data_IF_111541827399
#
_entry.id   IF_111541827399
#
_cell.length_a   1.000
_cell.length_b   1.000
_cell.length_c   1.000
_cell.angle_alpha   90.00
_cell.angle_beta   90.00
_cell.angle_gamma   90.00
#
_symmetry.space_group_name_H-M   'P 1'
#
loop_
_entity.id
_entity.type
_entity.pdbx_description
1 polymer ?
#
# COMPACT_ATOMS: atom_id res chain seq x y z
N UNK A 1 -5.34 1.02 3.54
CA UNK A 1 -4.69 0.68 5.06
C UNK A 1 -3.44 -0.57 4.34
N UNK A 2 -2.45 -0.27 5.57
CA UNK A 2 -1.41 -0.99 5.31
C UNK A 2 -1.85 -2.28 5.66
N UNK A 3 -1.20 -3.43 5.28
CA UNK A 3 -1.74 -4.93 5.03
C UNK A 3 -0.39 -5.55 5.80
N UNK A 4 0.91 -5.47 5.21
CA UNK A 4 2.00 -6.12 5.32
C UNK A 4 3.78 -5.16 5.55
N UNK A 5 4.58 -5.38 6.22
CA UNK A 5 5.86 -4.92 6.08
C UNK A 5 6.83 -5.79 5.77
N UNK A 6 8.19 -5.75 4.83
CA UNK A 6 9.13 -6.49 4.75
C UNK A 6 10.40 -5.78 4.87
N UNK A 7 10.70 -6.12 6.11
CA UNK A 7 12.04 -5.94 6.84
C UNK A 7 13.27 -6.78 7.13
N UNK A 8 14.26 -6.68 6.48
CA UNK A 8 15.40 -7.19 6.97
C UNK A 8 14.77 -9.19 6.67
N UNK A 9 14.59 -9.10 5.59
CA UNK A 9 13.86 -10.76 4.62
C UNK A 9 12.95 -11.44 5.54
N UNK A 10 11.87 -10.91 5.98
CA UNK A 10 10.64 -10.96 6.89
C UNK A 10 9.63 -10.47 6.56
N UNK A 11 8.40 -11.06 5.97
CA UNK A 11 7.46 -10.29 6.66
C UNK A 11 6.68 -10.09 7.82
N UNK A 12 5.99 -9.27 7.66
CA UNK A 12 5.97 -8.55 9.23
C UNK A 12 3.95 -8.35 9.08
N UNK A 13 3.20 -7.93 10.05
CA UNK A 13 2.16 -7.98 10.09
C UNK A 13 2.25 -6.43 10.98
N UNK A 14 1.48 -5.15 10.77
CA UNK A 14 1.28 -4.29 11.77
C UNK A 14 1.46 -4.02 12.95
N UNK A 15 0.85 -5.25 13.67
CA UNK A 15 0.49 -5.32 14.98
C UNK A 15 2.19 -6.39 15.48
N UNK A 16 2.32 -6.86 14.90
CA UNK A 16 3.88 -7.55 15.05
C UNK A 16 4.87 -6.41 15.83
N UNK A 17 4.79 -5.21 14.97
CA UNK A 17 5.88 -4.22 15.06
C UNK A 17 6.06 -3.43 16.13
N UNK A 18 7.44 -3.31 16.51
CA UNK A 18 8.08 -2.84 18.01
C UNK A 18 8.41 -1.92 18.09
N UNK A 19 8.46 -0.84 18.41
CA UNK A 19 8.94 0.48 18.37
C UNK A 19 10.55 0.66 19.41
N UNK A 20 10.90 -0.09 19.86
CA UNK A 20 11.85 -0.52 20.72
C UNK A 20 13.01 -1.57 19.25
N UNK A 21 12.80 -1.95 18.56
CA UNK A 21 13.67 -2.55 17.13
C UNK A 21 13.92 -1.39 16.85
N UNK A 22 15.57 -0.89 16.64
CA UNK A 22 15.93 0.21 15.22
C UNK A 22 15.57 -0.17 14.37
N UNK A 23 15.15 -1.38 13.58
CA UNK A 23 14.97 -1.56 12.30
C UNK A 23 13.69 -0.82 12.16
N UNK A 24 12.83 -1.68 12.94
CA UNK A 24 11.29 -1.02 12.66
C UNK A 24 11.09 0.54 12.82
N UNK A 25 11.68 0.94 13.44
CA UNK A 25 11.99 2.53 14.18
C UNK A 25 12.42 3.56 13.07
N UNK A 26 12.99 3.35 12.18
CA UNK A 26 13.77 3.68 10.75
C UNK A 26 12.79 3.65 9.71
N UNK A 27 12.11 2.80 10.11
CA UNK A 27 11.22 2.98 8.51
C UNK A 27 10.20 3.28 8.74
N UNK A 28 9.70 3.47 10.34
CA UNK A 28 9.11 4.42 10.80
C UNK A 28 8.97 5.83 10.75
N UNK A 29 10.09 6.12 11.09
CA UNK A 29 10.74 7.47 10.80
C UNK A 29 10.59 7.84 9.56
N UNK A 30 10.68 7.46 8.36
CA UNK A 30 10.47 7.84 6.72
C UNK A 30 9.24 7.52 6.54
N UNK A 31 7.89 6.58 6.90
CA UNK A 31 6.63 6.54 6.40
C UNK A 31 5.95 7.89 7.36
N UNK A 32 6.48 8.72 8.52
CA UNK A 32 5.71 9.42 8.93
C UNK A 32 6.52 10.88 8.49
N UNK A 33 7.47 10.90 8.28
CA UNK A 33 8.42 12.48 8.60
C UNK A 33 8.48 12.34 6.71
N UNK A 34 8.48 11.52 5.98
CA UNK A 34 8.53 11.94 4.19
C UNK A 34 6.77 11.61 3.81
N UNK A 35 5.96 12.24 4.40
CA UNK A 35 4.58 12.25 4.67
C UNK A 35 3.95 14.22 4.51
N UNK A 36 3.46 14.40 3.66
CA UNK A 36 2.38 15.82 3.63
C UNK A 36 0.91 15.49 4.24
N UNK A 37 0.49 14.07 4.76
CA UNK A 37 -0.88 14.21 4.89
C UNK A 37 -0.89 13.95 6.09
N UNK A 38 -1.97 14.47 7.18
CA UNK A 38 -2.28 14.56 8.39
C UNK A 38 -3.48 13.86 8.96
N UNK A 39 -3.70 13.55 9.72
CA UNK A 39 -4.82 12.82 10.89
C UNK A 39 -5.54 13.80 11.49
N UNK A 40 -6.47 14.46 11.47
CA UNK A 40 -7.52 15.32 12.21
C UNK A 40 -8.42 14.83 13.08
N UNK A 41 -8.75 14.61 14.26
CA UNK A 41 -9.99 14.08 14.60
C UNK A 41 -10.27 12.04 14.16
N UNK A 42 -9.09 11.64 13.87
CA UNK A 42 -9.08 10.31 13.48
C UNK A 42 -9.60 10.31 11.72
N UNK A 43 -9.52 11.58 11.10
CA UNK A 43 -10.11 11.60 9.93
C UNK A 43 -8.78 12.06 8.67
N UNK A 44 -8.40 11.13 7.58
CA UNK A 44 -7.31 11.48 6.83
C UNK A 44 -7.48 12.90 5.94
N UNK A 45 -6.30 13.50 5.97
CA UNK A 45 -6.18 14.66 5.13
C UNK A 45 -5.01 14.39 4.69
N UNK A 46 -5.03 14.55 3.15
CA UNK A 46 -4.28 14.75 2.10
C UNK A 46 -4.50 13.58 1.55
N UNK A 47 -3.19 12.72 0.89
CA UNK A 47 -3.34 11.50 -0.22
C UNK A 47 -3.34 10.14 1.07
N UNK A 48 -4.47 9.00 0.27
CA UNK A 48 -4.81 8.30 0.91
C UNK A 48 -3.62 7.16 0.90
N UNK A 49 -2.45 7.29 0.18
CA UNK A 49 -1.29 6.05 0.80
C UNK A 49 -0.75 6.59 1.63
N UNK A 50 -0.34 7.99 2.10
CA UNK A 50 0.03 8.77 2.98
C UNK A 50 -0.30 8.55 4.48
N UNK A 51 -1.89 8.83 4.14
CA UNK A 51 -2.51 9.05 5.70
C UNK A 51 -2.99 7.60 6.50
N UNK A 52 -2.39 6.45 5.51
CA UNK A 52 -2.64 5.17 5.76
C UNK A 52 -1.95 4.63 6.42
N UNK A 53 -0.25 5.28 6.17
CA UNK A 53 1.18 5.37 6.74
C UNK A 53 0.97 5.90 8.48
N UNK A 54 0.26 7.02 8.51
CA UNK A 54 0.05 7.50 9.78
C UNK A 54 -0.28 6.82 10.46
N UNK A 55 -1.92 5.76 9.78
CA UNK A 55 -3.00 5.17 10.58
C UNK A 55 -2.45 4.29 11.38
N UNK A 56 -1.51 3.31 10.54
CA UNK A 56 -0.92 2.63 10.88
C UNK A 56 0.18 2.52 12.17
N UNK A 57 1.08 3.73 12.10
CA UNK A 57 1.83 3.78 13.51
C UNK A 57 0.85 3.99 14.59
N UNK A 58 -0.26 4.87 14.47
CA UNK A 58 -0.44 5.23 15.81
C UNK A 58 -1.78 3.37 16.19
N UNK A 59 -1.41 3.07 15.30
CA UNK A 59 -1.89 1.85 16.19
C UNK A 59 -0.84 0.87 16.51
N UNK A 60 0.22 1.03 16.59
CA UNK A 60 1.12 0.48 17.00
C UNK A 60 1.16 0.36 18.70
N UNK A 61 1.25 -0.49 19.35
CA UNK A 61 0.83 -0.37 20.85
C UNK A 61 2.29 -0.06 21.46
N UNK A 62 1.84 1.06 22.55
CA UNK A 62 2.95 1.54 23.32
C UNK A 62 2.56 1.01 24.32
N UNK A 63 3.38 0.53 25.41
CA UNK A 63 2.97 0.36 26.76
C UNK A 63 3.40 1.08 27.55
N UNK A 64 2.66 1.05 28.77
CA UNK A 64 1.92 2.45 29.42
C UNK A 64 3.35 2.77 30.25
N UNK A 65 4.41 2.10 30.54
CA UNK A 65 5.67 2.08 30.72
C UNK A 65 6.58 2.38 30.99
N UNK A 66 6.60 2.54 29.26
CA UNK A 66 7.76 2.86 28.41
C UNK A 66 8.03 4.54 28.15
N UNK A 67 8.89 4.55 29.33
CA UNK A 67 9.56 6.01 29.98
C UNK A 67 10.33 6.27 28.56
N UNK A 68 10.56 5.49 27.08
CA UNK A 68 11.62 6.22 26.15
C UNK A 68 10.40 6.52 25.24
N UNK A 69 9.28 5.96 25.15
CA UNK A 69 8.09 5.71 24.13
C UNK A 69 6.95 6.76 24.79
N UNK A 70 6.61 7.24 26.16
CA UNK A 70 6.17 7.71 26.90
C UNK A 70 5.29 8.81 26.40
N UNK A 71 5.61 9.86 25.38
CA UNK A 71 4.96 10.67 24.75
C UNK A 71 4.81 10.50 23.34
N UNK A 72 4.51 8.82 23.33
CA UNK A 72 3.71 8.18 22.25
C UNK A 72 5.14 8.53 20.70
N UNK A 73 5.04 7.45 19.59
CA UNK A 73 5.26 6.99 18.07
C UNK A 73 4.71 7.94 17.74
N UNK A 74 4.03 8.94 17.47
CA UNK A 74 2.98 9.43 16.69
C UNK A 74 3.42 11.00 15.74
N UNK A 75 2.68 11.12 14.48
CA UNK A 75 3.38 12.11 13.83
C UNK A 75 3.39 13.39 13.93
N UNK A 76 2.22 13.97 15.39
CA UNK A 76 2.52 15.20 15.78
C UNK A 76 3.52 15.04 16.46
N UNK A 77 3.99 14.80 17.50
CA UNK A 77 5.21 14.80 18.34
C UNK A 77 6.29 14.71 17.52
N UNK A 78 6.86 13.43 16.86
CA UNK A 78 7.86 13.60 15.83
C UNK A 78 8.20 14.60 14.98
N UNK A 79 6.71 15.24 14.38
CA UNK A 79 6.99 16.63 12.84
C UNK A 79 6.85 18.12 14.28
N UNK A 80 6.95 17.57 15.78
CA UNK A 80 7.11 18.56 16.55
C UNK A 80 8.33 18.97 16.90
N UNK A 81 9.04 17.62 17.51
CA UNK A 81 10.38 17.67 18.07
C UNK A 81 11.07 17.61 16.72
N UNK A 82 11.44 17.22 15.19
CA UNK A 82 12.21 16.68 13.91
C UNK A 82 11.27 17.88 13.16
N UNK A 83 12.16 18.61 12.98
CA UNK A 83 11.85 19.88 12.04
C UNK A 83 12.74 19.27 10.66
N UNK A 84 11.67 19.75 9.66
CA UNK A 84 12.03 19.23 8.44
C UNK A 84 12.77 20.47 7.79
N UNK A 85 14.54 20.09 7.11
CA UNK A 85 15.18 21.28 6.71
C UNK A 85 15.09 21.28 5.71
N UNK A 86 14.74 20.11 4.66
CA UNK A 86 14.42 20.97 3.03
C UNK A 86 13.81 19.67 2.67
N UNK A 87 13.14 19.78 1.39
CA UNK A 87 12.23 18.90 0.82
C UNK A 87 11.97 18.26 -1.00
N UNK A 88 12.24 17.37 -1.56
CA UNK A 88 12.10 16.98 -2.57
C UNK A 88 10.50 16.23 -2.93
N UNK A 89 9.48 17.31 -3.44
CA UNK A 89 8.33 16.87 -3.00
C UNK A 89 8.13 15.29 -4.29
N UNK A 90 6.53 14.63 -3.81
CA UNK A 90 6.39 13.75 -4.88
C UNK A 90 6.40 14.36 -6.05
N UNK A 91 7.10 13.41 -7.26
CA UNK A 91 6.82 13.82 -8.66
C UNK A 91 6.78 12.25 -9.10
N UNK A 92 5.72 12.69 -10.19
CA UNK A 92 5.04 11.22 -11.04
C UNK A 92 6.24 10.81 -11.81
N UNK A 93 7.11 11.64 -12.59
CA UNK A 93 8.08 11.00 -13.42
C UNK A 93 9.23 10.50 -12.46
N UNK A 94 9.94 11.11 -11.37
CA UNK A 94 10.95 10.59 -10.54
C UNK A 94 10.32 9.00 -9.78
N UNK A 95 8.89 9.28 -9.31
CA UNK A 95 8.08 8.44 -8.61
C UNK A 95 8.95 8.48 -7.46
N UNK A 96 9.76 9.36 -6.49
CA UNK A 96 10.10 9.33 -5.31
C UNK A 96 9.82 10.86 -4.24
N UNK A 97 9.86 11.02 -3.23
CA UNK A 97 9.87 11.24 -2.58
C UNK A 97 10.87 11.65 -1.19
N UNK A 98 11.31 12.72 -0.95
CA UNK A 98 12.66 13.00 -0.44
C UNK A 98 12.45 13.86 0.76
N UNK A 99 12.91 13.91 1.92
CA UNK A 99 12.70 15.01 2.60
C UNK A 99 13.85 14.72 3.86
N UNK A 100 14.87 15.70 4.37
CA UNK A 100 15.77 15.58 5.13
C UNK A 100 15.48 16.65 6.37
N UNK A 101 16.11 15.61 7.11
CA UNK A 101 15.63 15.78 9.12
C UNK A 101 17.19 15.84 9.56
N UNK A 102 17.24 16.10 10.70
CA UNK A 102 18.08 16.03 11.94
C UNK A 102 17.80 14.62 12.56
N UNK A 103 18.52 13.14 12.24
CA UNK A 103 17.80 12.40 13.18
C UNK A 103 19.33 12.42 14.26
N UNK A 104 18.60 12.04 15.35
CA UNK A 104 19.90 11.85 16.29
C UNK A 104 20.77 12.57 15.95
N UNK A 105 21.15 13.88 15.63
CA UNK A 105 22.11 15.02 15.57
C UNK A 105 22.77 14.60 14.50
N UNK A 106 22.22 13.83 13.21
CA UNK A 106 22.91 13.45 12.10
C UNK A 106 21.60 13.92 11.00
N UNK A 107 22.52 14.98 9.56
CA UNK A 107 21.64 15.49 9.09
C UNK A 107 21.40 13.88 7.83
N UNK A 108 20.02 13.64 7.88
CA UNK A 108 19.46 12.43 7.23
C UNK A 108 18.66 12.99 6.39
N UNK A 109 18.61 12.08 5.30
CA UNK A 109 17.96 12.17 3.73
C UNK A 109 16.90 11.08 4.01
N UNK A 110 15.82 11.13 4.11
CA UNK A 110 14.51 10.03 4.52
C UNK A 110 13.61 10.31 3.04
N UNK A 111 13.68 8.65 2.38
CA UNK A 111 13.28 9.07 0.78
C UNK A 111 12.18 7.38 0.72
N UNK A 112 11.18 7.54 0.39
CA UNK A 112 10.34 6.47 0.20
C UNK A 112 9.52 7.22 -1.87
N UNK A 113 9.25 5.66 -1.97
CA UNK A 113 8.80 5.76 -3.85
C UNK A 113 8.74 4.58 -4.21
N UNK A 114 8.53 4.30 -5.35
CA UNK A 114 8.21 3.03 -6.22
C UNK A 114 9.42 2.05 -6.08
N UNK A 115 9.02 1.24 -5.60
CA UNK A 115 10.68 -0.30 -5.49
C UNK A 115 11.09 -0.12 -6.47
N UNK A 116 11.44 -0.28 -7.77
CA UNK A 116 11.94 -0.74 -9.07
C UNK A 116 13.16 0.74 -9.14
N UNK A 117 12.33 1.88 -9.14
CA UNK A 117 13.00 3.31 -8.62
C UNK A 117 14.55 3.06 -7.28
N UNK A 118 13.52 2.92 -6.58
CA UNK A 118 14.62 3.46 -5.15
C UNK A 118 15.46 1.83 -4.58
N UNK A 119 15.00 1.15 -4.81
CA UNK A 119 15.97 0.15 -4.63
C UNK A 119 17.11 -0.49 -5.86
N UNK A 120 17.05 0.52 -7.31
CA UNK A 120 18.43 1.03 -7.58
C UNK A 120 19.01 2.02 -7.35
N UNK A 121 18.59 2.77 -6.73
CA UNK A 121 19.54 3.86 -5.88
C UNK A 121 20.38 3.37 -4.54
N UNK A 122 19.85 1.77 -4.16
CA UNK A 122 20.05 1.84 -3.01
C UNK A 122 22.04 0.80 -2.66
N UNK A 123 22.72 1.57 -2.39
CA UNK A 123 23.79 0.72 -2.39
C UNK A 123 23.92 -0.21 -1.06
N UNK A 124 23.37 -0.65 0.26
CA UNK A 124 23.32 -0.84 1.35
C UNK A 124 21.76 -1.48 1.75
N UNK A 125 22.07 -2.03 2.66
CA UNK A 125 20.55 -2.33 3.21
C UNK A 125 20.87 -2.47 4.97
N UNK A 126 19.90 -2.08 5.27
CA UNK A 126 19.77 -1.72 6.97
C UNK A 126 18.95 -3.21 7.70
N UNK A 127 20.07 -4.06 8.72
CA UNK A 127 19.46 -5.81 9.14
C UNK A 127 19.70 -5.55 10.35
N UNK A 128 19.24 -6.61 11.11
CA UNK A 128 19.74 -6.49 12.70
C UNK A 128 20.92 -7.07 12.86
N UNK A 129 22.31 -7.11 11.75
CA UNK A 129 23.48 -7.37 11.68
C UNK A 129 23.95 -6.01 11.86
N UNK A 130 23.38 -5.43 11.47
CA UNK A 130 23.86 -3.51 10.86
C UNK A 130 23.74 -3.16 9.68
N UNK A 131 24.26 -2.04 9.16
CA UNK A 131 24.54 -1.65 7.36
C UNK A 131 25.38 -2.79 6.88
N UNK A 132 24.47 -3.60 5.83
CA UNK A 132 25.59 -4.45 4.45
C UNK A 132 25.45 -3.67 3.48
N UNK A 133 26.91 -4.20 2.72
CA UNK A 133 26.32 -4.11 0.87
C UNK A 133 25.48 -4.57 0.22
N UNK A 134 24.40 -4.20 0.04
CA UNK A 134 23.63 -4.50 -0.99
C UNK A 134 23.66 -5.63 -2.31
N UNK A 135 23.47 -6.89 -1.81
CA UNK A 135 24.09 -7.59 -3.24
C UNK A 135 22.96 -8.04 -4.27
N UNK A 136 23.05 -8.57 -4.98
CA UNK A 136 22.11 -8.88 -6.30
C UNK A 136 21.22 -10.14 -5.54
N UNK A 137 21.39 -10.75 -4.46
CA UNK A 137 20.25 -12.06 -4.08
C UNK A 137 19.87 -11.26 -2.88
N UNK A 138 20.32 -10.21 -2.02
CA UNK A 138 19.07 -9.24 -1.63
C UNK A 138 18.38 -8.64 -2.31
N UNK A 139 18.81 -7.93 -3.51
CA UNK A 139 18.13 -7.06 -4.30
C UNK A 139 16.78 -8.24 -5.16
N UNK A 140 17.22 -9.34 -5.35
CA UNK A 140 16.42 -10.52 -5.94
C UNK A 140 15.12 -10.48 -5.24
N UNK A 141 15.87 -10.70 -3.82
CA UNK A 141 14.77 -11.03 -2.85
C UNK A 141 13.85 -10.18 -2.39
N UNK A 142 13.96 -8.76 -2.56
CA UNK A 142 13.69 -7.69 -2.35
C UNK A 142 12.61 -7.24 -3.81
N UNK A 143 12.97 -7.54 -4.56
CA UNK A 143 11.87 -7.65 -5.90
C UNK A 143 10.67 -8.97 -6.46
N UNK A 144 10.97 -10.04 -5.60
CA UNK A 144 10.71 -10.79 -5.54
C UNK A 144 9.14 -10.74 -4.31
N UNK A 145 9.20 -10.01 -3.48
CA UNK A 145 8.48 -9.73 -2.11
C UNK A 145 7.74 -9.11 -2.63
N UNK A 146 8.11 -7.69 -3.63
CA UNK A 146 7.27 -7.00 -4.13
C UNK A 146 6.43 -7.16 -5.19
N UNK A 147 7.10 -8.40 -5.81
CA UNK A 147 6.12 -8.87 -7.05
C UNK A 147 5.01 -10.00 -5.83
N UNK A 148 5.81 -10.47 -5.04
CA UNK A 148 4.14 -11.31 -4.22
C UNK A 148 3.15 -10.50 -3.69
N UNK A 149 3.85 -9.08 -3.46
CA UNK A 149 2.23 -7.90 -3.02
C UNK A 149 1.74 -7.55 -3.89
N UNK A 150 2.36 -7.04 -4.93
CA UNK A 150 1.64 -6.52 -5.94
C UNK A 150 0.88 -7.58 -7.06
N UNK A 151 0.94 -8.75 -6.86
CA UNK A 151 0.23 -10.15 -7.18
C UNK A 151 -1.03 -10.10 -6.68
N UNK A 152 -0.85 -9.82 -5.54
CA UNK A 152 -1.73 -9.47 -3.87
C UNK A 152 -2.67 -8.49 -4.56
N UNK A 153 -2.75 -7.63 -5.49
CA UNK A 153 -3.40 -6.28 -5.69
C UNK A 153 -3.05 -5.21 -4.86
N UNK A 154 -1.86 -5.54 -3.98
CA UNK A 154 -1.45 -4.62 -2.99
C UNK A 154 0.16 -3.55 -3.98
N UNK A 155 -0.91 -2.30 -3.21
CA UNK A 155 0.18 -0.73 -3.64
C UNK A 155 1.64 -1.20 -2.49
N UNK A 156 3.14 -1.35 -3.05
CA UNK A 156 4.33 -1.37 -2.05
C UNK A 156 4.56 -0.23 -2.59
N UNK A 157 5.27 0.72 -1.55
CA UNK A 157 6.06 1.70 -1.37
C UNK A 157 7.54 0.82 -0.71
N UNK A 158 8.61 1.36 -1.28
CA UNK A 158 9.94 0.94 -0.78
C UNK A 158 10.30 2.30 0.36
N UNK A 159 11.50 2.11 1.16
CA UNK A 159 11.78 2.83 2.01
C UNK A 159 13.68 3.04 2.12
N UNK A 160 14.05 4.28 1.84
CA UNK A 160 15.39 4.20 1.87
C UNK A 160 15.93 5.47 2.50
N UNK A 161 17.27 5.60 3.60
CA UNK A 161 17.44 6.59 3.86
C UNK A 161 19.07 6.98 3.65
N UNK A 162 19.91 8.08 4.01
CA UNK A 162 21.01 8.30 3.90
C UNK A 162 21.69 9.67 4.72
N UNK A 163 22.94 9.09 5.43
CA UNK A 163 23.04 10.64 5.82
C UNK A 163 23.74 11.35 4.78
N UNK A 164 23.10 12.86 4.59
CA UNK A 164 23.23 14.17 3.69
C UNK A 164 23.78 15.23 4.86
N UNK A 165 25.24 15.47 4.50
CA UNK A 165 25.42 16.96 4.95
C UNK A 165 24.94 18.25 4.39
N UNK A 166 25.61 18.09 2.53
CA UNK A 166 24.79 18.70 2.01
C UNK A 166 23.58 19.44 1.40
N UNK A 167 23.35 20.30 1.07
CA UNK A 167 21.84 20.36 0.64
C UNK A 167 21.14 19.50 -0.39
N UNK A 168 20.03 19.59 -0.07
CA UNK A 168 19.34 18.80 -1.10
C UNK A 168 18.94 19.41 -2.49
N UNK A 169 19.49 18.31 -3.33
CA UNK A 169 19.06 18.21 -4.69
C UNK A 169 18.96 16.79 -5.62
N UNK A 170 18.33 17.02 -6.00
CA UNK A 170 17.91 15.53 -7.22
C UNK A 170 18.83 14.65 -7.34
N UNK A 171 19.90 15.34 -7.82
CA UNK A 171 21.60 14.24 -7.78
C UNK A 171 21.92 13.33 -6.44
N UNK A 172 21.37 13.95 -5.47
CA UNK A 172 21.77 13.97 -4.09
C UNK A 172 20.38 12.21 -3.49
N UNK A 173 19.71 12.03 -4.66
CA UNK A 173 18.78 10.65 -4.30
C UNK A 173 19.52 9.49 -4.80
N UNK A 174 20.79 9.21 -4.49
CA UNK A 174 21.42 8.08 -4.63
C UNK A 174 22.13 7.70 -3.57
N UNK A 175 22.78 6.03 -3.57
CA UNK A 175 23.32 5.58 -2.59
C UNK A 175 22.78 5.75 -1.47
N UNK A 176 21.74 5.13 -1.38
CA UNK A 176 21.01 4.82 -0.19
C UNK A 176 20.98 3.28 0.52
N UNK A 177 20.68 3.52 1.87
CA UNK A 177 20.37 2.30 2.91
C UNK A 177 18.88 1.96 2.78
N UNK A 178 18.50 1.07 2.33
CA UNK A 178 17.19 0.55 2.06
C UNK A 178 17.23 0.07 3.28
N UNK A 179 15.48 0.33 3.69
CA UNK A 179 14.88 0.12 5.10
C UNK A 179 14.01 -1.10 4.64
N UNK A 180 13.32 -1.35 3.76
CA UNK A 180 12.19 -1.96 3.88
C UNK A 180 11.13 -1.33 3.09
N UNK A 181 10.18 -2.38 2.68
CA UNK A 181 8.92 -2.29 1.90
C UNK A 181 7.43 -1.96 2.98
N UNK A 182 6.29 -1.65 2.27
CA UNK A 182 5.61 -1.54 3.19
C UNK A 182 4.12 -1.58 2.00
N UNK A 183 3.51 -2.30 2.16
CA UNK A 183 2.41 -2.80 1.48
C UNK A 183 1.03 -2.31 1.56
N UNK A 184 -0.07 -1.99 1.17
CA UNK A 184 -0.98 -1.52 1.43
C UNK A 184 -2.23 -1.62 0.38
N UNK A 185 -3.56 -1.80 0.52
CA UNK A 185 -4.72 -1.88 0.08
C UNK A 185 -4.75 -0.63 0.05
N UNK A 186 -5.77 -0.04 -1.13
CA UNK A 186 -6.59 1.56 -1.34
C UNK A 186 -7.86 0.95 -0.05
N UNK A 187 -8.49 1.42 0.66
CA UNK A 187 -9.79 1.27 1.33
C UNK A 187 -11.03 1.41 0.44
N UNK A 188 -12.14 0.77 0.14
CA UNK A 188 -13.17 1.62 -0.86
C UNK A 188 -13.81 2.68 0.03
N UNK A 189 -14.20 3.56 -0.62
CA UNK A 189 -15.49 4.83 -0.14
C UNK A 189 -16.26 4.48 0.29
N UNK A 190 -15.92 5.25 1.75
CA UNK A 190 -17.43 4.85 2.35
C UNK A 190 -18.48 5.22 1.82
N UNK A 191 -19.02 5.95 1.09
CA UNK A 191 -20.16 5.70 0.32
C UNK A 191 -20.71 4.49 -0.49
N UNK A 192 -19.64 4.14 -0.95
CA UNK A 192 -19.66 2.63 -2.17
C UNK A 192 -20.52 2.03 -0.89
N UNK A 193 -20.42 1.75 0.35
CA UNK A 193 -21.04 1.05 1.05
C UNK A 193 -22.67 0.93 0.85
N UNK A 194 -22.81 2.17 1.13
CA UNK A 194 -24.35 2.77 1.22
C UNK A 194 -25.03 2.40 0.21
N UNK A 195 -24.55 3.24 -1.04
CA UNK A 195 -24.77 2.90 -2.60
C UNK A 195 -25.16 1.70 -2.70
N UNK A 196 -23.87 0.26 -2.46
CA UNK A 196 -24.23 -0.68 -2.91
C UNK A 196 -25.85 -1.74 -1.84
N UNK A 197 -26.02 -0.98 -0.72
CA UNK A 197 -26.89 -1.47 0.40
C UNK A 197 -28.26 -0.77 -0.76
N UNK A 198 -28.31 0.18 -1.12
CA UNK A 198 -29.61 0.98 -1.70
C UNK A 198 -29.78 0.72 -2.65
N UNK A 199 -29.03 0.24 -3.52
CA UNK A 199 -28.90 -0.48 -5.26
C UNK A 199 -29.49 -2.05 -4.43
N UNK A 200 -29.19 -2.89 -4.20
CA UNK A 200 -29.60 -3.89 -3.58
C UNK A 200 -30.97 -3.88 -3.12
N UNK A 201 -31.36 -2.95 -2.01
CA UNK A 201 -32.97 -2.50 -2.12
C UNK A 201 -33.89 -2.24 -2.88
N UNK A 202 -33.48 -1.48 -3.83
CA UNK A 202 -33.72 -1.09 -4.98
C UNK A 202 -34.40 -2.33 -5.97
N UNK A 203 -33.51 -3.83 -5.35
CA UNK A 203 -33.57 -4.75 -6.48
C UNK A 203 -32.88 -4.84 -7.30
N UNK A 204 -31.63 -3.69 -7.81
CA UNK A 204 -30.46 -4.18 -8.72
C UNK A 204 -29.24 -4.48 -8.12
N UNK A 205 -29.00 -5.26 -8.91
CA UNK A 205 -27.77 -6.28 -8.63
C UNK A 205 -26.38 -5.91 -8.88
N UNK A 206 -25.80 -5.10 -7.78
CA UNK A 206 -24.02 -4.80 -7.98
C UNK A 206 -23.35 -6.01 -8.77
N UNK A 207 -22.78 -5.70 -9.64
CA UNK A 207 -21.25 -6.36 -10.04
C UNK A 207 -19.95 -5.81 -10.19
N UNK A 208 -19.26 -6.12 -9.62
CA UNK A 208 -17.82 -5.44 -9.62
C UNK A 208 -16.71 -6.08 -10.97
N UNK A 209 -16.36 -4.94 -11.59
CA UNK A 209 -15.40 -4.89 -12.94
C UNK A 209 -14.36 -4.11 -12.53
N UNK A 210 -13.68 -4.62 -12.23
CA UNK A 210 -12.24 -4.05 -12.25
C UNK A 210 -11.06 -4.48 -12.44
N UNK A 211 -9.79 -3.52 -13.03
CA UNK A 211 -8.10 -3.92 -13.58
C UNK A 211 -7.50 -4.61 -12.15
N UNK A 212 -7.90 -5.06 -10.79
CA UNK A 212 -7.44 -5.37 -9.97
C UNK A 212 -7.14 -7.13 -9.79
N UNK A 213 -6.24 -7.58 -8.94
CA UNK A 213 -6.07 -8.65 -9.21
C UNK A 213 -7.38 -9.24 -8.29
N UNK A 214 -7.79 -10.57 -8.49
CA UNK A 214 -8.94 -11.52 -8.21
C UNK A 214 -8.66 -11.23 -6.49
N UNK A 215 -7.85 -11.64 -5.82
CA UNK A 215 -8.14 -11.48 -4.67
C UNK A 215 -8.31 -10.25 -3.81
N UNK A 216 -7.84 -9.48 -4.11
CA UNK A 216 -8.05 -7.79 -3.69
C UNK A 216 -9.38 -7.22 -4.17
N UNK A 217 -9.69 -7.49 -5.48
CA UNK A 217 -11.06 -7.61 -5.94
C UNK A 217 -12.59 -7.98 -5.01
N UNK A 218 -11.99 -9.63 -4.46
CA UNK A 218 -13.27 -10.40 -3.89
C UNK A 218 -12.87 -9.54 -2.53
N UNK A 219 -11.85 -9.33 -1.64
CA UNK A 219 -11.84 -8.77 -0.57
C UNK A 219 -13.14 -7.62 -0.52
N UNK A 220 -12.67 -6.50 -1.24
CA UNK A 220 -13.06 -5.29 -1.21
C UNK A 220 -14.52 -5.28 -1.80
N UNK A 221 -14.97 -5.93 -2.30
CA UNK A 221 -16.59 -6.54 -2.87
C UNK A 221 -16.87 -7.04 -1.35
N UNK A 222 -16.43 -7.88 -0.50
CA UNK A 222 -16.92 -8.57 0.41
C UNK A 222 -17.34 -7.34 1.54
N UNK A 223 -16.25 -6.74 1.64
CA UNK A 223 -16.37 -4.92 2.38
C UNK A 223 -17.35 -4.33 2.08
N UNK A 224 -17.53 -4.26 1.14
CA UNK A 224 -18.88 -3.13 0.57
C UNK A 224 -19.99 -3.89 0.17
N UNK A 225 -19.93 -5.05 0.43
CA UNK A 225 -21.03 -5.86 0.48
C UNK A 225 -21.70 -6.74 -1.19
N UNK A 226 -20.94 -6.48 -1.96
CA UNK A 226 -21.42 -7.45 -3.50
C UNK A 226 -20.96 -8.61 -3.65
N UNK A 227 -20.51 -9.18 -2.77
CA UNK A 227 -19.52 -10.25 -2.98
C UNK A 227 -20.34 -11.38 -1.60
N UNK A 228 -20.97 -12.02 -1.82
CA UNK A 228 -21.98 -12.90 -0.99
C UNK A 228 -21.64 -14.39 -0.78
N UNK A 229 -21.81 -15.05 0.51
CA UNK A 229 -21.56 -16.64 0.55
C UNK A 229 -22.28 -17.17 -1.02
N UNK A 230 -21.51 -18.28 -1.52
CA UNK A 230 -21.89 -18.61 -2.60
C UNK A 230 -21.63 -17.64 -4.09
N UNK A 231 -21.05 -16.75 -3.90
CA UNK A 231 -20.55 -15.81 -5.36
C UNK A 231 -19.62 -16.35 -5.89
N UNK A 232 -19.37 -16.45 -6.84
CA UNK A 232 -18.04 -16.67 -7.78
C UNK A 232 -17.28 -15.33 -8.15
N UNK A 233 -16.20 -15.46 -8.17
CA UNK A 233 -15.45 -13.81 -8.46
C UNK A 233 -14.54 -14.74 -9.89
N UNK A 234 -14.28 -14.46 -10.58
CA UNK A 234 -13.17 -14.88 -12.07
C UNK A 234 -12.26 -13.65 -12.54
N UNK A 235 -11.58 -14.39 -13.30
CA UNK A 235 -10.27 -13.11 -13.81
C UNK A 235 -11.04 -13.19 -15.40
N UNK A 236 -10.16 -12.29 -16.20
CA UNK A 236 -10.33 -11.76 -17.77
C UNK A 236 -9.85 -13.22 -18.25
N UNK A 237 -9.14 -13.68 -17.87
CA UNK A 237 -8.27 -14.99 -18.31
C UNK A 237 -9.51 -16.46 -18.18
N UNK A 238 -10.12 -16.45 -17.08
CA UNK A 238 -11.14 -17.45 -16.90
C UNK A 238 -11.93 -17.19 -17.57
N UNK A 239 -12.84 -15.61 -17.85
CA UNK A 239 -13.23 -15.54 -18.32
C UNK A 239 -13.28 -16.10 -19.96
N UNK A 240 -12.19 -15.82 -20.83
CA UNK A 240 -11.76 -15.87 -21.81
C UNK A 240 -11.83 -17.10 -22.36
N UNK A 241 -11.83 -18.10 -20.98
CA UNK A 241 -11.44 -19.54 -20.99
C UNK A 241 -12.93 -20.16 -21.38
N UNK A 242 -13.89 -19.12 -20.96
CA UNK A 242 -15.73 -19.64 -21.19
C UNK A 242 -16.12 -19.48 -21.86
N UNK A 243 -16.97 -20.44 -22.89
CA UNK A 243 -18.06 -20.62 -24.00
C UNK A 243 -19.12 -18.91 -23.47
N UNK A 244 -19.32 -19.17 -24.43
CA UNK A 244 -21.14 -18.41 -24.21
C UNK A 244 -22.38 -18.62 -23.52
N UNK A 245 -22.50 -19.86 -23.95
CA UNK A 245 -22.78 -21.04 -23.13
C UNK A 245 -22.94 -21.24 -21.17
N UNK A 246 -21.62 -21.28 -21.18
CA UNK A 246 -20.97 -21.47 -19.77
C UNK A 246 -21.26 -20.02 -18.97
N UNK A 247 -21.11 -19.03 -19.49
CA UNK A 247 -21.06 -17.85 -19.07
C UNK A 247 -22.63 -17.75 -18.94
N UNK A 248 -23.49 -18.00 -19.75
CA UNK A 248 -24.60 -17.36 -19.51
C UNK A 248 -25.06 -18.88 -18.22
N UNK A 249 -24.76 -19.49 -18.11
CA UNK A 249 -25.42 -20.65 -16.94
C UNK A 249 -24.48 -20.12 -15.45
N UNK A 250 -23.03 -19.41 -15.80
CA UNK A 250 -22.73 -19.21 -14.08
C UNK A 250 -23.12 -17.52 -14.04
N UNK A 251 -23.42 -16.64 -15.32
CA UNK A 251 -23.53 -15.52 -15.19
C UNK A 251 -24.07 -14.78 -13.89
N UNK A 252 -25.18 -14.96 -13.33
CA UNK A 252 -26.16 -14.89 -12.08
C UNK A 252 -25.13 -16.12 -10.97
N UNK A 253 -24.30 -16.11 -10.71
CA UNK A 253 -23.55 -16.79 -9.58
C UNK A 253 -22.19 -15.75 -9.50
N UNK A 254 -21.92 -15.24 -10.65
CA UNK A 254 -20.57 -14.29 -10.72
C UNK A 254 -20.85 -12.54 -10.19
N UNK A 255 -20.61 -12.20 -9.40
CA UNK A 255 -20.26 -10.43 -8.61
C UNK A 255 -19.11 -10.35 -9.16
N UNK A 256 -18.04 -11.16 -8.71
CA UNK A 256 -16.77 -9.97 -9.11
C UNK A 256 -16.06 -10.50 -10.45
N UNK A 257 -15.26 -9.60 -11.46
CA UNK A 257 -14.71 -9.86 -12.28
C UNK A 257 -13.14 -8.77 -11.91
N UNK A 258 -12.44 -9.74 -12.35
CA UNK A 258 -11.14 -8.95 -12.02
C UNK A 258 -9.99 -9.15 -13.67
N UNK A 259 -9.32 -8.38 -13.59
CA UNK A 259 -8.21 -8.33 -14.40
C UNK A 259 -8.79 -8.19 -15.73
N UNK A 260 -10.11 -7.97 -16.28
CA UNK A 260 -10.69 -7.76 -17.56
C UNK A 260 -10.35 -7.01 -18.41
N UNK A 261 -10.65 -7.00 -19.46
CA UNK A 261 -10.69 -6.34 -20.88
C UNK A 261 -11.75 -4.97 -21.29
N UNK A 262 -11.61 -4.35 -21.98
CA UNK A 262 -12.69 -3.96 -22.58
C UNK A 262 -13.94 -4.75 -23.29
N UNK A 263 -13.49 -5.88 -23.89
CA UNK A 263 -14.26 -7.15 -24.80
C UNK A 263 -14.91 -7.84 -23.51
N UNK A 264 -14.44 -8.25 -22.92
CA UNK A 264 -14.67 -9.07 -21.57
C UNK A 264 -16.32 -8.51 -20.94
N UNK A 265 -15.72 -7.08 -21.05
CA UNK A 265 -17.18 -6.21 -20.65
C UNK A 265 -18.49 -6.30 -21.20
N UNK A 266 -18.14 -6.30 -22.88
CA UNK A 266 -19.75 -6.24 -23.54
C UNK A 266 -20.06 -7.79 -23.37
N UNK A 267 -19.15 -9.04 -22.96
CA UNK A 267 -19.43 -10.41 -23.36
C UNK A 267 -20.58 -10.32 -22.03
N UNK A 268 -20.01 -9.85 -21.15
CA UNK A 268 -20.49 -9.59 -19.37
C UNK A 268 -22.21 -8.95 -19.67
N UNK A 269 -22.16 -7.71 -20.21
CA UNK A 269 -23.45 -7.17 -20.36
C UNK A 269 -24.43 -7.96 -21.39
N UNK A 270 -23.80 -8.33 -22.39
CA UNK A 270 -24.37 -9.38 -23.41
C UNK A 270 -25.30 -10.66 -22.84
N UNK A 271 -24.59 -11.36 -21.87
CA UNK A 271 -24.64 -12.63 -21.16
C UNK A 271 -26.16 -11.93 -20.35
N UNK A 272 -26.12 -10.72 -19.36
CA UNK A 272 -27.06 -10.13 -18.22
C UNK A 272 -27.88 -9.62 -19.25
N UNK A 273 -28.03 -9.45 -20.35
CA UNK A 273 -29.50 -8.52 -21.29
C UNK A 273 -30.32 -10.13 -21.70
N UNK A 274 -28.93 -11.23 -22.47
CA UNK A 274 -30.04 -12.39 -22.93
C UNK A 274 -30.99 -12.97 -21.51
N UNK A 275 -30.48 -13.02 -20.13
CA UNK A 275 -31.42 -12.79 -18.98
C UNK A 275 -32.65 -11.86 -18.93
N UNK A 276 -32.73 -11.27 -19.63
CA UNK A 276 -33.82 -10.22 -19.30
C UNK A 276 -33.44 -9.10 -18.51
N UNK A 277 -32.47 -9.01 -18.11
CA UNK A 277 -31.91 -8.11 -17.29
C UNK A 277 -31.78 -6.43 -17.78
N UNK A 278 -31.58 -5.80 -17.50
CA UNK A 278 -31.51 -3.91 -17.70
C UNK A 278 -29.95 -4.32 -17.33
N UNK A 279 -28.85 -4.01 -18.38
CA UNK A 279 -27.72 -3.48 -17.87
C UNK A 279 -27.27 -1.68 -18.26
#
# INVERSE_FOLDING_TARGET
TVQKLYIDGREWKPEEINLHNQLHRYLLYDAVLTNDSSLVDGKGIGDPTEYALLEMVRKIPVAANDTVLADGFHENLLRQTMVRMEELPFDSDRKLMSTKYCLHGVPTLLTKGAVDVLLDRCVSIRTSDGILPMDEGQRKKIREENRHFSEQGLRVLAFAYRELDQPLTMEEEKSYIFLGLISMMDPPRPEAITAVADAKHAGIRPVMITGDHKITATAIAKEIGIFEAGDLAVTGMELDAMTEEELDQKIEQISVYARVSPENKIRIVKSWQKKGRIV
#
